data_IF_384669299233
#
_entry.id   IF_384669299233
#
_cell.length_a   1.000
_cell.length_b   1.000
_cell.length_c   1.000
_cell.angle_alpha   90.00
_cell.angle_beta   90.00
_cell.angle_gamma   90.00
#
_symmetry.space_group_name_H-M   'P 1'
#
loop_
_entity.id
_entity.type
_entity.pdbx_description
1 polymer ?
#
# COMPACT_ATOMS: atom_id res chain seq x y z
N UNK A 1 8.10 29.88 0.35
CA UNK A 1 7.80 28.82 -1.16
C UNK A 1 6.60 28.37 -0.64
N UNK A 2 5.12 28.45 -1.85
CA UNK A 2 4.40 27.84 -1.45
C UNK A 2 3.77 26.26 -0.83
N UNK A 3 3.06 26.31 -0.04
CA UNK A 3 2.80 24.69 0.62
C UNK A 3 1.69 24.14 -0.32
N UNK A 4 1.25 24.75 -1.77
CA UNK A 4 0.57 24.29 -2.85
C UNK A 4 1.50 23.47 -3.90
N UNK A 5 3.00 23.84 -3.77
CA UNK A 5 3.84 23.42 -4.78
C UNK A 5 3.91 21.50 -4.37
N UNK A 6 4.15 21.67 -2.98
CA UNK A 6 4.30 20.21 -2.51
C UNK A 6 3.31 19.02 -2.76
N UNK A 7 2.33 19.59 -2.53
CA UNK A 7 1.02 18.97 -2.99
C UNK A 7 1.06 18.27 -4.15
N UNK A 8 1.20 18.96 -5.62
CA UNK A 8 1.55 19.32 -6.77
C UNK A 8 2.51 17.45 -7.47
N UNK A 9 3.61 17.88 -6.45
CA UNK A 9 4.36 16.95 -6.90
C UNK A 9 4.40 15.38 -5.81
N UNK A 10 3.25 15.22 -5.11
CA UNK A 10 2.89 14.08 -4.38
C UNK A 10 1.53 13.99 -5.51
N UNK A 11 1.11 14.17 -6.23
CA UNK A 11 0.32 13.90 -7.51
C UNK A 11 0.93 13.22 -8.48
N UNK A 12 1.74 13.57 -9.20
CA UNK A 12 2.62 13.72 -10.23
C UNK A 12 3.45 12.23 -10.21
N UNK A 13 4.06 11.80 -8.91
CA UNK A 13 4.22 10.27 -8.76
C UNK A 13 3.61 9.29 -8.77
N UNK A 14 2.73 9.76 -8.41
CA UNK A 14 1.02 8.47 -8.09
C UNK A 14 0.83 7.81 -9.57
N UNK A 15 0.92 8.56 -10.60
CA UNK A 15 -0.08 8.52 -11.91
C UNK A 15 0.79 7.28 -12.55
N UNK A 16 2.31 6.54 -12.33
CA UNK A 16 3.41 6.45 -13.26
C UNK A 16 3.33 4.72 -13.34
N UNK A 17 2.88 4.23 -11.67
CA UNK A 17 3.61 2.58 -11.93
C UNK A 17 2.61 1.88 -12.31
N UNK A 18 2.09 1.99 -13.81
CA UNK A 18 0.72 1.09 -14.00
C UNK A 18 1.59 -0.05 -15.39
N UNK A 19 2.78 -0.58 -14.91
CA UNK A 19 3.37 -0.93 -16.24
C UNK A 19 4.09 -2.67 -16.05
N UNK A 20 4.30 -2.83 -14.53
CA UNK A 20 4.76 -4.39 -14.34
C UNK A 20 4.06 -4.97 -13.27
N UNK A 21 3.18 -5.68 -13.11
CA UNK A 21 3.41 -7.42 -12.97
C UNK A 21 2.38 -8.56 -13.61
N UNK A 22 2.56 -9.46 -13.76
CA UNK A 22 1.89 -9.95 -14.80
C UNK A 22 2.35 -11.52 -13.85
N UNK A 23 0.64 -11.91 -13.16
CA UNK A 23 0.93 -13.25 -12.15
C UNK A 23 1.87 -14.39 -12.95
N UNK A 24 2.71 -14.79 -12.32
CA UNK A 24 3.46 -16.02 -12.71
C UNK A 24 3.04 -17.33 -12.10
N UNK A 25 2.21 -18.02 -13.35
CA UNK A 25 1.80 -19.44 -13.15
C UNK A 25 2.59 -19.99 -12.47
N UNK A 26 2.16 -20.59 -10.82
CA UNK A 26 2.70 -21.96 -10.78
C UNK A 26 1.95 -23.00 -11.35
N UNK A 27 2.80 -24.15 -12.53
CA UNK A 27 2.37 -25.18 -12.64
C UNK A 27 2.48 -26.25 -11.61
N UNK A 28 1.39 -26.47 -11.19
CA UNK A 28 1.73 -28.06 -9.85
C UNK A 28 1.68 -28.70 -10.23
N UNK A 29 2.73 -29.23 -10.72
CA UNK A 29 3.28 -30.51 -11.04
C UNK A 29 2.98 -32.03 -9.85
N UNK A 30 2.17 -32.59 -10.46
CA UNK A 30 2.16 -34.06 -10.25
C UNK A 30 2.74 -34.66 -9.01
N UNK A 31 1.35 -35.27 -7.89
CA UNK A 31 2.37 -35.87 -7.17
C UNK A 31 0.74 -36.63 -6.61
N UNK A 32 0.55 -37.70 -7.20
CA UNK A 32 -0.48 -38.56 -6.63
C UNK A 32 -0.01 -39.91 -6.70
N UNK A 33 -0.27 -40.96 -5.32
CA UNK A 33 -1.47 -41.77 -5.41
C UNK A 33 -1.69 -41.52 -3.68
N UNK A 34 -3.34 -41.95 -4.23
CA UNK A 34 -4.14 -42.90 -3.30
C UNK A 34 -4.00 -43.21 -2.10
N UNK A 35 -5.38 -43.03 -1.53
CA UNK A 35 -5.77 -43.73 -0.28
C UNK A 35 -7.07 -43.46 -0.13
N UNK A 36 -7.86 -44.46 0.13
CA UNK A 36 -9.47 -44.56 0.43
C UNK A 36 -10.39 -44.44 1.49
N UNK A 37 -11.82 -43.68 1.03
CA UNK A 37 -13.50 -43.29 2.51
C UNK A 37 -12.68 -42.34 3.07
N UNK A 38 -13.62 -41.81 3.02
CA UNK A 38 -14.88 -41.63 3.49
C UNK A 38 -16.19 -40.62 2.90
N UNK A 39 -16.91 -41.11 2.21
CA UNK A 39 -18.14 -40.53 1.74
C UNK A 39 -19.06 -40.06 3.03
N UNK A 40 -18.60 -39.06 3.38
CA UNK A 40 -19.45 -38.29 3.94
C UNK A 40 -20.62 -37.37 3.34
N UNK A 41 -21.68 -37.74 2.99
CA UNK A 41 -22.54 -36.79 2.35
C UNK A 41 -22.95 -35.94 3.59
N UNK A 42 -22.63 -34.62 2.67
CA UNK A 42 -23.18 -33.72 3.68
C UNK A 42 -24.63 -33.29 4.16
N UNK A 43 -24.93 -34.36 5.26
CA UNK A 43 -25.88 -33.46 5.82
C UNK A 43 -26.08 -31.87 5.68
N UNK A 44 -27.60 -32.31 5.17
CA UNK A 44 -27.98 -30.98 4.96
C UNK A 44 -28.09 -29.67 6.15
N UNK A 45 -27.35 -29.43 6.23
CA UNK A 45 -26.81 -28.81 7.76
C UNK A 45 -26.59 -27.38 7.43
N UNK A 46 -28.04 -26.79 7.13
CA UNK A 46 -27.77 -24.67 6.78
C UNK A 46 -26.48 -24.53 6.02
N UNK A 47 -27.45 -24.40 5.25
CA UNK A 47 -26.59 -23.70 3.74
C UNK A 47 -25.83 -21.93 4.27
N UNK A 48 -24.64 -22.14 4.13
CA UNK A 48 -24.22 -20.61 4.94
C UNK A 48 -24.54 -19.63 4.33
N UNK A 49 -25.88 -18.85 4.84
CA UNK A 49 -26.31 -17.36 4.40
C UNK A 49 -25.41 -17.01 3.19
N UNK A 50 -25.21 -17.04 2.01
CA UNK A 50 -23.97 -16.93 1.30
C UNK A 50 -23.53 -15.17 1.49
N UNK A 51 -22.34 -15.01 2.13
CA UNK A 51 -21.93 -13.44 2.61
C UNK A 51 -22.05 -12.62 0.92
N UNK A 52 -22.89 -11.84 1.60
CA UNK A 52 -22.50 -10.37 0.15
C UNK A 52 -21.62 -10.71 -0.92
N UNK A 53 -21.29 -10.22 -1.73
CA UNK A 53 -20.05 -9.93 -2.60
C UNK A 53 -19.32 -8.61 -1.88
N UNK A 54 -20.13 -7.62 -1.97
CA UNK A 54 -19.51 -6.72 -1.77
C UNK A 54 -18.85 -6.49 -0.26
N UNK A 55 -19.49 -7.54 0.89
CA UNK A 55 -18.91 -7.82 1.73
C UNK A 55 -17.50 -8.38 2.17
N UNK A 56 -17.60 -9.24 1.11
CA UNK A 56 -16.06 -10.10 0.32
C UNK A 56 -14.89 -9.23 -0.03
N UNK A 57 -15.36 -8.34 -0.89
CA UNK A 57 -14.44 -7.31 -1.67
C UNK A 57 -14.38 -6.25 -0.37
N UNK A 58 -14.93 -6.00 0.31
CA UNK A 58 -14.45 -4.71 1.72
C UNK A 58 -13.63 -5.78 2.77
N UNK A 59 -13.63 -7.00 3.11
CA UNK A 59 -12.56 -7.79 3.70
C UNK A 59 -11.62 -7.56 3.25
N UNK A 60 -11.40 -7.83 1.34
CA UNK A 60 -10.37 -8.30 1.05
C UNK A 60 -9.41 -6.74 0.94
N UNK A 61 -10.11 -5.30 0.91
CA UNK A 61 -9.76 -4.45 0.74
C UNK A 61 -9.08 -3.75 2.13
N UNK A 62 -9.49 -4.44 3.36
CA UNK A 62 -9.04 -4.23 4.70
C UNK A 62 -8.00 -4.83 4.55
N UNK A 63 -7.66 -6.12 4.14
CA UNK A 63 -6.64 -6.86 4.30
C UNK A 63 -5.42 -5.94 3.41
N UNK A 64 -5.78 -5.59 2.57
CA UNK A 64 -4.55 -4.89 1.54
C UNK A 64 -4.12 -3.63 2.15
N UNK A 65 -5.28 -2.77 2.67
CA UNK A 65 -5.28 -1.63 3.87
C UNK A 65 -4.15 -1.73 4.71
N UNK A 66 -4.49 -2.52 5.14
CA UNK A 66 -3.22 -2.92 6.57
C UNK A 66 -2.35 -3.87 6.73
N UNK A 67 -1.93 -4.41 5.42
CA UNK A 67 -1.13 -5.34 4.83
C UNK A 67 0.06 -4.22 4.25
N UNK A 68 -0.52 -3.57 3.15
CA UNK A 68 0.47 -2.35 2.91
C UNK A 68 0.85 -1.32 3.29
N UNK A 69 0.19 -0.81 4.57
CA UNK A 69 0.31 0.65 5.49
C UNK A 69 1.79 0.27 5.53
N UNK A 70 2.19 -0.07 6.46
CA UNK A 70 4.22 -0.66 6.98
C UNK A 70 4.67 -0.05 5.91
N UNK A 71 4.75 -0.70 4.72
CA UNK A 71 5.38 0.12 3.58
C UNK A 71 4.63 1.55 3.30
N UNK A 72 3.53 1.69 2.64
CA UNK A 72 3.25 3.09 2.77
C UNK A 72 3.95 3.90 3.84
N UNK A 73 3.93 3.66 4.93
CA UNK A 73 4.94 4.39 5.77
C UNK A 73 6.53 4.66 5.71
N UNK A 74 7.26 3.66 5.44
CA UNK A 74 8.21 3.85 4.73
C UNK A 74 8.47 4.59 3.55
N UNK A 75 7.66 4.51 2.39
CA UNK A 75 7.84 4.96 1.63
C UNK A 75 7.29 6.61 1.88
N UNK A 76 6.52 6.88 2.68
CA UNK A 76 5.91 8.17 3.04
C UNK A 76 7.43 8.75 3.46
N UNK A 77 7.35 7.97 4.94
CA UNK A 77 9.02 8.61 5.69
C UNK A 77 10.31 8.67 4.75
N UNK A 78 10.46 8.10 3.88
CA UNK A 78 11.84 8.19 2.81
C UNK A 78 11.44 9.37 1.88
N UNK A 79 10.24 9.63 1.28
CA UNK A 79 9.94 10.62 0.59
C UNK A 79 9.79 12.00 1.10
N UNK A 80 9.33 12.12 2.66
CA UNK A 80 9.46 12.98 3.04
C UNK A 80 10.99 13.61 3.80
N UNK A 81 11.87 12.81 3.80
CA UNK A 81 13.36 12.95 4.32
C UNK A 81 13.62 13.80 3.28
N UNK A 82 13.92 12.55 1.83
CA UNK A 82 14.32 13.41 0.78
C UNK A 82 13.69 14.71 0.22
N UNK A 83 12.42 14.77 0.61
CA UNK A 83 12.09 16.44 0.05
C UNK A 83 12.69 17.12 1.62
N UNK A 84 12.37 16.87 2.33
CA UNK A 84 12.87 17.77 3.79
C UNK A 84 14.58 18.36 3.38
N UNK A 85 15.36 17.83 2.83
CA UNK A 85 16.78 17.28 2.05
C UNK A 85 16.76 18.16 1.29
N UNK A 86 16.34 18.21 -0.03
CA UNK A 86 16.10 18.65 -1.06
C UNK A 86 15.98 20.36 -0.96
N UNK A 87 14.36 20.06 -0.28
CA UNK A 87 14.29 22.16 -0.24
C UNK A 87 15.23 22.47 0.40
N UNK A 88 15.48 22.10 1.77
CA UNK A 88 16.86 22.95 2.62
C UNK A 88 18.22 22.79 2.05
N UNK A 89 18.34 22.14 1.27
CA UNK A 89 19.50 22.01 0.79
C UNK A 89 19.54 23.06 -0.34
N UNK A 90 18.39 23.39 -1.23
CA UNK A 90 18.37 24.29 -2.04
C UNK A 90 17.96 25.41 -1.93
N UNK A 91 17.44 25.69 -0.37
CA UNK A 91 17.06 27.01 0.33
C UNK A 91 18.32 28.02 0.92
N UNK A 92 18.91 27.06 1.62
CA UNK A 92 19.77 27.39 2.78
C UNK A 92 21.31 27.57 2.09
N UNK A 93 21.04 27.05 1.32
CA UNK A 93 22.74 26.42 0.51
C UNK A 93 24.11 25.76 1.33
N UNK A 94 23.86 25.47 3.24
CA UNK A 94 24.94 25.51 3.60
C UNK A 94 24.69 24.09 5.07
N UNK A 95 23.45 23.99 4.91
CA UNK A 95 23.55 22.62 6.02
C UNK A 95 22.51 21.16 5.09
N UNK A 96 22.77 21.24 3.71
CA UNK A 96 21.90 19.99 3.28
C UNK A 96 22.02 18.30 4.15
N UNK A 97 23.32 18.03 4.59
CA UNK A 97 23.81 17.27 5.57
C UNK A 97 22.64 17.14 6.74
N UNK A 98 22.53 18.64 7.56
CA UNK A 98 21.53 18.54 8.72
C UNK A 98 19.87 17.71 8.44
N UNK A 99 19.90 17.48 7.25
CA UNK A 99 18.34 17.62 6.41
C UNK A 99 18.66 16.29 5.60
N UNK A 100 20.00 15.48 5.85
CA UNK A 100 20.00 14.10 4.98
C UNK A 100 18.88 13.10 5.93
N UNK A 101 18.51 12.16 5.12
CA UNK A 101 17.73 11.18 5.40
C UNK A 101 18.33 10.65 6.40
N UNK A 102 16.97 9.68 7.50
CA UNK A 102 17.11 8.73 8.76
C UNK A 102 18.84 8.05 8.74
N UNK A 103 19.01 7.16 7.69
CA UNK A 103 19.83 6.22 7.27
C UNK A 103 21.21 6.66 6.72
N UNK A 104 20.68 8.73 6.60
CA UNK A 104 22.54 8.86 6.51
C UNK A 104 22.86 10.53 7.04
N UNK A 105 21.72 10.63 8.09
CA UNK A 105 21.51 11.33 9.14
C UNK A 105 22.79 11.68 9.99
N UNK A 106 23.63 12.42 10.44
CA UNK A 106 24.71 12.80 11.33
C UNK A 106 24.28 12.78 13.01
N UNK A 107 25.00 12.56 13.63
CA UNK A 107 24.56 12.39 15.04
C UNK A 107 24.12 13.94 15.41
N UNK A 108 22.94 14.01 15.98
CA UNK A 108 23.13 15.90 16.63
C UNK A 108 21.88 16.25 15.26
N UNK A 109 21.39 15.75 14.26
CA UNK A 109 20.64 16.10 13.13
C UNK A 109 19.27 16.29 13.52
N UNK A 110 18.99 17.53 13.21
CA UNK A 110 17.36 18.29 13.83
C UNK A 110 16.75 17.07 13.77
N UNK A 111 15.63 16.82 14.60
CA UNK A 111 14.37 15.85 15.04
C UNK A 111 13.59 16.62 13.84
N UNK A 112 12.31 14.97 13.86
CA UNK A 112 11.29 15.62 12.92
C UNK A 112 10.39 15.95 14.09
N UNK A 113 9.83 17.21 13.82
CA UNK A 113 8.81 17.75 14.73
C UNK A 113 7.32 16.82 14.95
N UNK A 114 6.49 16.91 15.88
CA UNK A 114 5.35 16.16 15.89
C UNK A 114 4.40 16.17 14.74
N UNK A 115 4.48 17.72 14.21
CA UNK A 115 3.40 17.90 12.78
C UNK A 115 4.02 17.48 11.49
N UNK A 116 5.34 17.09 11.61
CA UNK A 116 5.59 16.13 10.45
C UNK A 116 6.15 14.69 10.25
N UNK A 117 5.98 13.96 11.70
CA UNK A 117 5.58 12.73 11.99
C UNK A 117 4.05 12.68 11.79
N UNK A 118 3.19 13.36 12.21
CA UNK A 118 1.48 13.48 11.68
C UNK A 118 1.30 13.03 10.21
N UNK A 119 1.75 14.30 9.69
CA UNK A 119 2.07 14.58 8.47
C UNK A 119 2.05 12.87 7.44
N UNK A 120 3.64 12.61 7.99
CA UNK A 120 4.10 11.48 7.18
C UNK A 120 3.24 10.18 7.71
N UNK A 121 2.58 10.12 8.61
CA UNK A 121 1.91 9.21 9.50
C UNK A 121 0.04 8.92 8.34
N UNK A 122 -0.37 10.28 7.68
CA UNK A 122 -1.55 10.45 7.70
C UNK A 122 -1.39 10.29 6.04
N UNK A 123 0.05 11.12 5.19
CA UNK A 123 0.55 10.19 4.23
C UNK A 123 0.45 8.99 3.96
N UNK A 124 1.11 8.07 4.68
CA UNK A 124 1.08 6.86 4.54
C UNK A 124 -0.57 6.38 4.39
N UNK A 125 -1.31 6.20 5.45
CA UNK A 125 -2.73 6.07 5.58
C UNK A 125 -3.34 6.24 4.35
N UNK A 126 -3.34 7.68 3.52
CA UNK A 126 -3.95 7.81 2.91
C UNK A 126 -3.51 7.15 1.19
N UNK A 127 -2.33 6.71 1.19
CA UNK A 127 -1.89 6.04 0.44
C UNK A 127 -2.04 4.83 0.43
N UNK A 128 -2.22 3.94 1.67
CA UNK A 128 -2.09 2.61 1.62
C UNK A 128 -4.07 2.67 1.31
N UNK A 129 -4.97 3.01 2.01
CA UNK A 129 -6.47 3.76 1.68
C UNK A 129 -6.74 3.86 0.60
N UNK A 130 -6.05 4.66 -0.39
CA UNK A 130 -5.93 4.48 -2.17
C UNK A 130 -5.84 3.17 -2.79
N UNK A 131 -4.68 2.39 -2.36
CA UNK A 131 -4.09 1.18 -2.53
C UNK A 131 -5.36 0.13 -2.74
N UNK A 132 -5.61 0.14 -1.19
CA UNK A 132 -7.32 -0.23 -0.77
C UNK A 132 -8.14 -0.04 -1.49
N UNK A 133 -8.83 1.24 -2.06
CA UNK A 133 -9.93 1.46 -2.63
C UNK A 133 -9.55 1.04 -4.10
N UNK A 134 -8.61 1.25 -4.57
CA UNK A 134 -8.11 0.92 -6.19
C UNK A 134 -8.36 -0.90 -6.24
N UNK A 135 -8.08 -1.74 -5.15
CA UNK A 135 -8.26 -3.20 -5.05
C UNK A 135 -9.73 -3.70 -5.05
N UNK A 136 -10.57 -3.01 -4.22
CA UNK A 136 -11.95 -2.68 -3.71
C UNK A 136 -12.52 -2.48 -5.29
N UNK A 137 -12.16 -1.33 -5.88
CA UNK A 137 -12.84 -1.19 -7.26
C UNK A 137 -12.69 -1.81 -8.76
N UNK A 138 -11.27 -2.80 -8.40
CA UNK A 138 -11.17 -3.98 -9.05
C UNK A 138 -12.10 -5.54 -8.96
N UNK A 139 -12.52 -5.66 -7.89
CA UNK A 139 -12.58 -6.76 -7.49
C UNK A 139 -14.23 -6.10 -7.43
N UNK A 140 -15.00 -4.98 -7.87
CA UNK A 140 -16.02 -4.92 -8.25
C UNK A 140 -16.43 -5.04 -9.76
N UNK A 141 -15.38 -4.41 -10.57
CA UNK A 141 -15.99 -4.37 -12.08
C UNK A 141 -15.17 -6.00 -12.71
N UNK A 142 -14.39 -6.75 -12.10
CA UNK A 142 -14.03 -8.07 -12.83
C UNK A 142 -15.32 -8.59 -12.57
N UNK A 143 -16.37 -8.64 -12.38
CA UNK A 143 -17.71 -8.61 -12.53
C UNK A 143 -18.31 -8.68 -13.85
N UNK A 144 -17.96 -7.87 -14.36
CA UNK A 144 -18.75 -7.56 -15.73
C UNK A 144 -18.45 -8.22 -16.72
N UNK A 145 -17.40 -9.05 -17.22
CA UNK A 145 -16.71 -9.80 -18.17
C UNK A 145 -17.12 -10.93 -18.45
N UNK A 146 -17.56 -12.04 -17.33
CA UNK A 146 -18.02 -13.12 -16.80
C UNK A 146 -19.79 -13.12 -17.50
N UNK A 147 -20.56 -12.53 -18.21
CA UNK A 147 -21.73 -12.57 -18.77
C UNK A 147 -21.76 -12.24 -20.46
#
# INVERSE_FOLDING_TARGET
MSQRIVGVILFVVMTTAGAFCQPTEISQADASPSEEEAHETPTAETAPTETPRWARNLRRAEIVATGSFPLTLLAARLTYSLLRFAVHGIQDRTTAMDYAPWFLAPPGAPELEFTEKLGIVAGAASLSSLIALIDYRRGVTGDEQEQ
#
